data_IF_814873686508
#
_entry.id   IF_814873686508
#
_cell.length_a   1.000
_cell.length_b   1.000
_cell.length_c   1.000
_cell.angle_alpha   90.00
_cell.angle_beta   90.00
_cell.angle_gamma   90.00
#
_symmetry.space_group_name_H-M   'P 1'
#
loop_
_entity.id
_entity.type
_entity.pdbx_description
1 polymer ?
#
# COMPACT_ATOMS: atom_id res chain seq x y z
N UNK A 1 11.71 -2.41 6.39
CA UNK A 1 12.41 -2.71 4.75
C UNK A 1 13.05 -1.39 4.40
N UNK A 2 14.08 -1.00 3.65
CA UNK A 2 13.77 0.16 3.07
C UNK A 2 13.89 0.47 1.31
N UNK A 3 12.68 0.66 1.62
CA UNK A 3 12.16 0.79 -0.46
C UNK A 3 13.22 1.42 -1.61
N UNK A 4 13.23 2.35 -0.47
CA UNK A 4 14.32 3.46 -1.99
C UNK A 4 15.20 2.61 -2.27
N UNK A 5 16.16 1.63 -1.77
CA UNK A 5 17.00 0.74 -1.99
C UNK A 5 17.02 -0.29 -2.76
N UNK A 6 15.63 -0.46 -2.77
CA UNK A 6 15.01 -1.57 -3.55
C UNK A 6 14.45 -1.66 -4.65
N UNK A 7 13.43 -0.40 -4.87
CA UNK A 7 13.12 0.48 -5.60
C UNK A 7 13.20 1.53 -6.05
N UNK A 8 14.44 2.26 -6.31
CA UNK A 8 14.73 3.91 -6.51
C UNK A 8 13.82 4.82 -7.15
N UNK A 9 13.69 6.13 -6.63
CA UNK A 9 13.11 7.09 -7.37
C UNK A 9 14.02 6.87 -8.92
N UNK A 10 15.00 6.59 -9.06
CA UNK A 10 15.33 6.97 -10.60
C UNK A 10 16.37 5.24 -10.32
N UNK A 11 16.49 5.25 -12.01
CA UNK A 11 16.56 4.14 -12.50
C UNK A 11 16.45 3.96 -13.95
N UNK A 12 16.45 2.74 -14.51
CA UNK A 12 16.21 2.41 -15.61
C UNK A 12 14.58 2.32 -16.07
N UNK A 13 13.97 2.92 -15.43
CA UNK A 13 12.62 2.82 -16.38
C UNK A 13 12.16 3.46 -17.16
N UNK A 14 11.11 3.08 -18.25
CA UNK A 14 10.59 3.61 -19.24
C UNK A 14 9.48 4.65 -19.17
N UNK A 15 9.17 4.62 -18.13
CA UNK A 15 7.84 5.35 -17.77
C UNK A 15 8.65 6.44 -17.39
N UNK A 16 7.70 7.55 -18.10
CA UNK A 16 8.83 9.03 -18.10
C UNK A 16 7.97 9.84 -17.28
N UNK A 17 7.08 9.28 -16.40
CA UNK A 17 6.25 10.89 -15.35
C UNK A 17 7.11 10.88 -13.55
N UNK A 18 8.15 9.94 -14.12
CA UNK A 18 8.89 10.37 -12.26
C UNK A 18 8.31 9.51 -11.36
N UNK A 19 7.31 8.79 -11.08
CA UNK A 19 6.92 8.17 -10.27
C UNK A 19 6.54 6.61 -10.42
N UNK A 20 7.62 5.77 -11.26
CA UNK A 20 7.76 4.42 -11.70
C UNK A 20 8.18 3.68 -10.61
N UNK A 21 8.87 3.79 -9.08
CA UNK A 21 8.76 3.23 -8.27
C UNK A 21 7.75 3.08 -7.53
N UNK A 22 6.94 4.53 -7.53
CA UNK A 22 5.77 4.18 -6.85
C UNK A 22 4.19 3.26 -7.33
N UNK A 23 4.59 2.91 -8.57
CA UNK A 23 3.71 1.99 -9.46
C UNK A 23 4.26 0.53 -8.86
N UNK A 24 5.69 0.23 -9.03
CA UNK A 24 6.73 -0.98 -8.35
C UNK A 24 6.43 -1.39 -7.09
N UNK A 25 6.03 -0.31 -6.47
CA UNK A 25 6.40 -0.34 -5.16
C UNK A 25 4.49 -0.66 -4.67
N UNK A 26 3.62 0.02 -4.94
CA UNK A 26 2.09 -0.67 -5.15
C UNK A 26 1.72 -1.70 -5.63
N UNK A 27 2.62 -1.99 -6.31
CA UNK A 27 2.26 -4.02 -7.22
C UNK A 27 3.22 -4.84 -6.21
N UNK A 28 3.93 -4.20 -5.22
CA UNK A 28 5.18 -4.78 -4.03
C UNK A 28 3.55 -4.87 -3.12
N UNK A 29 3.23 -4.21 -2.52
CA UNK A 29 2.82 -4.22 -1.13
C UNK A 29 0.95 -4.08 -1.35
N UNK A 30 0.63 -4.67 -2.97
CA UNK A 30 -1.28 -4.73 -3.24
C UNK A 30 -1.90 -3.51 -2.45
N UNK A 31 -2.46 -2.95 -3.86
CA UNK A 31 -3.79 -1.84 -3.49
C UNK A 31 -5.13 -1.85 -2.76
N UNK A 32 -4.66 -3.10 -2.29
CA UNK A 32 -5.83 -3.71 -0.96
C UNK A 32 -5.59 -4.96 -0.02
N UNK A 33 -6.41 -4.63 0.82
CA UNK A 33 -5.65 -5.59 2.26
C UNK A 33 -7.24 -6.07 2.42
N UNK A 34 -7.31 -7.58 2.68
CA UNK A 34 -8.51 -8.35 3.39
C UNK A 34 -8.52 -8.33 4.77
N UNK A 35 -8.73 -8.61 5.55
CA UNK A 35 -8.66 -8.69 7.18
C UNK A 35 -9.94 -9.31 7.48
N UNK A 36 -9.86 -10.11 8.68
CA UNK A 36 -11.05 -10.66 8.92
C UNK A 36 -11.14 -9.67 10.51
N UNK A 37 -12.64 -10.04 10.30
CA UNK A 37 -13.33 -9.28 11.64
C UNK A 37 -14.67 -9.93 12.13
N UNK A 38 -14.01 -9.83 13.74
CA UNK A 38 -14.79 -10.75 14.45
C UNK A 38 -15.33 -9.95 16.05
N UNK A 39 -16.50 -10.17 16.18
CA UNK A 39 -17.45 -9.88 17.41
C UNK A 39 -16.87 -7.76 17.60
N UNK A 40 -16.99 -7.44 16.14
CA UNK A 40 -16.88 -5.76 15.28
C UNK A 40 -15.12 -4.84 16.03
N UNK A 41 -14.89 -6.01 15.95
CA UNK A 41 -13.09 -6.03 15.85
C UNK A 41 -12.47 -6.32 14.73
N UNK A 42 -11.29 -6.01 14.13
CA UNK A 42 -10.48 -6.58 13.09
C UNK A 42 -9.56 -7.38 14.13
N UNK A 43 -9.19 -8.36 13.16
CA UNK A 43 -8.48 -9.29 14.11
C UNK A 43 -6.94 -9.39 13.32
N UNK A 44 -6.24 -8.33 14.27
CA UNK A 44 -4.68 -8.01 14.32
C UNK A 44 -4.16 -8.70 15.00
N UNK A 45 -2.62 -9.98 14.76
CA UNK A 45 -2.47 -10.12 16.03
C UNK A 45 -1.07 -9.28 16.57
N UNK A 46 -0.70 -9.29 17.68
CA UNK A 46 -0.37 -8.51 19.02
C UNK A 46 0.74 -7.47 18.08
N UNK A 47 1.36 -7.36 16.92
CA UNK A 47 2.58 -6.81 16.35
C UNK A 47 1.62 -6.39 14.93
N UNK A 48 1.18 -6.56 14.25
CA UNK A 48 0.24 -5.93 13.53
C UNK A 48 -0.36 -5.24 13.00
N UNK A 49 -0.38 -3.82 12.43
CA UNK A 49 -0.96 -2.60 12.26
C UNK A 49 -0.78 -2.55 10.96
N UNK A 50 -2.24 -1.64 10.80
CA UNK A 50 -2.63 -1.22 8.82
C UNK A 50 -1.94 0.07 8.84
N UNK A 51 -1.06 -0.07 7.36
CA UNK A 51 -1.28 1.34 6.81
C UNK A 51 -0.80 1.50 5.75
N UNK A 52 -1.65 2.74 5.43
CA UNK A 52 -1.64 2.97 3.92
C UNK A 52 -0.30 3.94 3.48
N UNK A 53 -0.12 3.12 2.26
CA UNK A 53 1.43 3.31 1.64
C UNK A 53 1.44 4.29 0.91
N UNK A 54 1.70 5.99 0.77
CA UNK A 54 1.53 6.69 -0.10
C UNK A 54 3.13 6.56 -0.76
N UNK A 55 3.09 6.49 -2.07
CA UNK A 55 4.76 6.67 -2.83
C UNK A 55 4.95 7.62 -3.73
N UNK A 56 3.52 8.16 -4.00
CA UNK A 56 3.59 9.75 -4.61
C UNK A 56 2.98 10.63 -4.10
N UNK A 57 3.37 10.83 -3.18
CA UNK A 57 2.83 12.09 -2.49
C UNK A 57 3.66 13.51 -2.36
N UNK A 58 3.11 14.39 -2.06
CA UNK A 58 1.76 14.72 -1.26
C UNK A 58 0.21 14.90 -2.05
N UNK A 59 -0.11 14.01 -2.02
CA UNK A 59 -1.76 14.09 -2.70
C UNK A 59 -2.76 13.81 -2.05
N UNK A 60 -4.00 14.30 -2.13
CA UNK A 60 -5.58 13.52 -1.28
C UNK A 60 -5.57 12.11 -1.91
N UNK A 61 -5.62 11.24 -0.89
CA UNK A 61 -6.35 9.76 -1.54
C UNK A 61 -7.79 9.74 -1.03
N UNK A 62 -8.00 8.54 -1.41
CA UNK A 62 -9.38 8.02 -1.13
C UNK A 62 -9.12 6.39 -1.00
N UNK A 63 -9.16 6.00 0.38
CA UNK A 63 -9.17 4.85 0.76
C UNK A 63 -10.75 4.02 0.71
N UNK A 64 -11.24 2.62 0.11
CA UNK A 64 -12.50 2.27 -0.11
C UNK A 64 -12.21 0.99 1.18
N UNK A 65 -13.44 1.02 1.66
CA UNK A 65 -13.74 -0.03 2.59
C UNK A 65 -14.99 -0.63 2.08
N UNK A 66 -15.07 -2.30 1.72
CA UNK A 66 -16.01 -2.88 1.81
C UNK A 66 -16.44 -3.74 2.72
N UNK A 67 -17.75 -4.27 3.81
CA UNK A 67 -17.80 -5.53 4.56
C UNK A 67 -18.77 -6.10 3.76
N UNK A 68 -18.05 -7.76 3.80
CA UNK A 68 -18.06 -8.84 2.85
C UNK A 68 -18.30 -9.81 3.89
N UNK A 69 -19.90 -10.44 4.33
CA UNK A 69 -19.99 -10.94 5.07
C UNK A 69 -21.99 -10.82 5.72
N UNK A 70 -22.31 -11.93 6.71
CA UNK A 70 -23.45 -11.79 7.20
C UNK A 70 -23.61 -10.58 8.46
#
# INVERSE_FOLDING_TARGET
MNMAKLVPLRGDYRHAEGNSDAHIKTSLFGPAQMMIVENGEVMLGTWQVIYFCEFDGPRQRKLWAKFIGE
#
